data_IF_530401074802
#
_entry.id   IF_530401074802
#
_cell.length_a   1.000
_cell.length_b   1.000
_cell.length_c   1.000
_cell.angle_alpha   90.00
_cell.angle_beta   90.00
_cell.angle_gamma   90.00
#
_symmetry.space_group_name_H-M   'P 1'
#
loop_
_entity.id
_entity.type
_entity.pdbx_description
1 polymer ?
#
# COMPACT_ATOMS: atom_id res chain seq x y z
N UNK A 1 10.80 -24.68 -2.64
CA UNK A 1 11.69 -25.62 -0.99
C UNK A 1 12.30 -27.41 -1.58
N UNK A 2 12.12 -27.34 -2.32
CA UNK A 2 13.01 -28.55 -3.17
C UNK A 2 13.21 -28.30 -4.43
N UNK A 3 14.03 -28.59 -5.24
CA UNK A 3 14.63 -28.67 -6.53
C UNK A 3 13.97 -29.24 -7.12
N UNK A 4 14.22 -29.57 -8.87
CA UNK A 4 12.99 -30.45 -9.85
C UNK A 4 13.29 -31.97 -9.32
N UNK A 5 14.03 -32.52 -8.46
CA UNK A 5 13.99 -33.74 -8.15
C UNK A 5 13.59 -34.46 -6.92
N UNK A 6 12.91 -32.77 -6.17
CA UNK A 6 12.06 -33.11 -4.72
C UNK A 6 13.16 -33.17 -3.80
N UNK A 7 14.71 -32.93 -4.38
CA UNK A 7 15.57 -32.97 -2.95
C UNK A 7 15.29 -31.39 -2.32
N UNK A 8 15.33 -31.04 -0.97
CA UNK A 8 15.33 -29.64 0.08
C UNK A 8 16.79 -28.52 -1.01
N UNK A 9 16.15 -27.28 -0.97
CA UNK A 9 17.46 -26.94 -1.22
C UNK A 9 18.16 -26.32 -0.27
N UNK A 10 17.99 -26.59 1.13
CA UNK A 10 18.39 -26.10 2.12
C UNK A 10 17.93 -27.18 3.04
N UNK A 11 18.82 -27.36 4.35
CA UNK A 11 19.01 -28.60 4.89
C UNK A 11 17.88 -28.35 6.20
N UNK A 12 17.42 -27.16 6.39
CA UNK A 12 16.53 -26.92 7.33
C UNK A 12 14.89 -26.89 7.12
N UNK A 13 14.87 -27.23 5.44
CA UNK A 13 13.68 -27.15 5.11
C UNK A 13 13.08 -26.29 4.66
N UNK A 14 13.76 -24.79 5.21
CA UNK A 14 12.98 -23.34 5.04
C UNK A 14 13.08 -23.27 2.91
N UNK A 15 12.12 -22.76 2.49
CA UNK A 15 11.92 -22.07 1.62
C UNK A 15 12.76 -20.81 0.62
N UNK A 16 12.71 -20.63 -0.08
CA UNK A 16 13.86 -19.56 -1.20
C UNK A 16 12.76 -18.70 -0.42
N UNK A 17 13.20 -17.25 -0.82
CA UNK A 17 12.67 -15.58 -0.24
C UNK A 17 12.14 -15.32 -1.79
N UNK A 18 10.90 -15.12 -1.97
CA UNK A 18 10.23 -14.96 -3.02
C UNK A 18 9.21 -13.40 -2.80
N UNK A 19 9.76 -12.54 -3.77
CA UNK A 19 9.42 -11.52 -4.36
C UNK A 19 8.25 -11.16 -4.92
N UNK A 20 7.08 -9.96 -5.16
CA UNK A 20 7.04 -9.12 -5.84
C UNK A 20 6.14 -10.28 -7.20
N UNK A 21 4.88 -11.15 -6.31
CA UNK A 21 4.54 -12.06 -8.08
C UNK A 21 3.62 -11.42 -8.41
N UNK A 22 4.03 -11.95 -9.78
CA UNK A 22 2.52 -11.78 -10.93
C UNK A 22 2.03 -13.07 -11.18
N UNK A 23 0.80 -12.73 -11.79
CA UNK A 23 0.01 -13.98 -12.51
C UNK A 23 -0.63 -13.67 -13.99
N UNK A 24 -1.02 -14.92 -14.27
CA UNK A 24 -1.79 -14.73 -15.24
C UNK A 24 -2.29 -15.99 -16.03
N UNK A 25 -3.56 -15.80 -16.70
CA UNK A 25 -4.48 -16.53 -17.04
C UNK A 25 -4.25 -16.96 -18.50
N UNK A 26 -3.96 -18.23 -18.34
CA UNK A 26 -4.21 -18.75 -20.64
C UNK A 26 -5.11 -20.08 -20.16
N UNK A 27 -6.02 -19.57 -21.01
CA UNK A 27 -7.34 -20.60 -21.54
C UNK A 27 -6.88 -21.16 -22.47
N UNK A 28 -6.53 -22.69 -22.50
CA UNK A 28 -6.46 -23.65 -23.51
C UNK A 28 -7.30 -23.94 -24.20
N UNK A 29 -7.09 -24.36 -25.77
CA UNK A 29 -7.69 -24.90 -26.70
C UNK A 29 -9.27 -25.57 -26.67
N UNK A 30 -8.74 -26.97 -25.50
CA UNK A 30 -10.37 -27.38 -24.67
C UNK A 30 -11.14 -26.59 -23.67
N UNK A 31 -10.50 -25.29 -23.32
CA UNK A 31 -11.55 -24.57 -22.76
C UNK A 31 -11.26 -24.16 -21.11
N UNK A 32 -10.24 -25.23 -20.99
CA UNK A 32 -9.66 -25.08 -19.51
C UNK A 32 -8.60 -24.55 -18.88
N UNK A 33 -8.51 -24.23 -18.08
CA UNK A 33 -7.08 -22.86 -17.44
C UNK A 33 -5.91 -23.50 -17.12
N UNK A 34 -5.01 -22.71 -17.44
CA UNK A 34 -3.71 -22.84 -16.93
C UNK A 34 -3.62 -20.88 -16.20
N UNK A 35 -2.84 -20.77 -14.76
CA UNK A 35 -2.64 -19.90 -14.10
C UNK A 35 -0.93 -20.08 -13.80
N UNK A 36 -0.30 -19.45 -14.79
CA UNK A 36 1.14 -18.96 -14.44
C UNK A 36 1.66 -17.70 -13.29
N UNK A 37 2.06 -18.67 -12.50
CA UNK A 37 2.35 -17.86 -11.51
C UNK A 37 4.25 -17.09 -11.60
N UNK A 38 4.62 -15.86 -11.52
CA UNK A 38 6.05 -15.47 -12.22
C UNK A 38 6.41 -14.69 -10.50
N UNK A 39 7.10 -15.19 -9.66
CA UNK A 39 7.53 -14.43 -8.30
C UNK A 39 9.12 -14.35 -8.90
N UNK A 40 9.74 -12.87 -8.10
CA UNK A 40 10.91 -12.79 -8.13
C UNK A 40 11.49 -13.66 -7.05
N UNK A 41 12.09 -14.44 -7.71
CA UNK A 41 12.83 -15.69 -6.14
C UNK A 41 14.04 -15.24 -6.24
N UNK A 42 14.65 -14.41 -4.73
CA UNK A 42 15.84 -13.78 -4.52
C UNK A 42 16.79 -15.40 -4.41
N UNK A 43 16.46 -16.53 -4.69
CA UNK A 43 17.77 -17.08 -4.59
C UNK A 43 18.36 -17.79 -5.94
N UNK A 44 19.72 -17.10 -6.02
CA UNK A 44 21.30 -17.45 -6.97
C UNK A 44 20.46 -18.55 -7.88
N UNK A 45 20.52 -18.59 -9.22
CA UNK A 45 20.33 -19.48 -10.31
C UNK A 45 18.71 -19.60 -10.52
N UNK A 46 17.75 -18.95 -9.62
CA UNK A 46 16.42 -19.21 -9.50
C UNK A 46 15.30 -18.02 -9.99
N UNK A 47 16.03 -16.76 -10.23
CA UNK A 47 15.61 -15.41 -9.91
C UNK A 47 14.57 -15.09 -11.03
N UNK A 48 14.14 -16.24 -12.41
CA UNK A 48 13.52 -16.21 -13.57
C UNK A 48 12.66 -17.64 -13.24
N UNK A 49 11.88 -18.06 -12.15
CA UNK A 49 11.14 -18.93 -11.86
C UNK A 49 9.91 -18.68 -12.42
N UNK A 50 9.06 -19.74 -13.22
CA UNK A 50 7.87 -19.63 -13.34
C UNK A 50 7.34 -20.90 -12.62
N UNK A 51 6.37 -20.83 -12.23
CA UNK A 51 4.72 -22.07 -11.55
C UNK A 51 4.35 -22.05 -12.41
N UNK A 52 3.45 -23.40 -12.33
CA UNK A 52 1.95 -22.96 -12.89
C UNK A 52 1.08 -23.92 -12.36
N UNK A 53 -0.16 -24.01 -12.63
CA UNK A 53 -1.23 -24.62 -11.86
C UNK A 53 -2.48 -24.58 -12.76
N UNK A 54 -3.41 -25.83 -12.64
CA UNK A 54 -5.15 -25.42 -13.10
C UNK A 54 -6.29 -25.67 -12.30
N UNK A 55 -5.49 -24.51 -10.87
CA UNK A 55 -6.15 -23.74 -9.91
C UNK A 55 -5.76 -22.40 -9.81
N UNK A 56 -6.19 -21.22 -9.58
CA UNK A 56 -5.63 -19.68 -8.99
C UNK A 56 -5.31 -19.68 -8.08
N UNK A 57 -5.39 -20.68 -7.30
CA UNK A 57 -5.07 -20.67 -5.37
C UNK A 57 -4.12 -22.06 -5.44
N UNK A 58 -3.51 -22.43 -6.62
CA UNK A 58 -2.62 -23.77 -6.39
C UNK A 58 -3.43 -25.21 -6.26
N UNK A 59 -2.26 -26.19 -6.04
CA UNK A 59 -1.02 -25.93 -5.88
C UNK A 59 -0.22 -25.74 -7.04
N UNK A 60 0.77 -24.75 -7.15
CA UNK A 60 1.82 -24.45 -8.02
C UNK A 60 2.93 -25.56 -8.20
N UNK A 61 3.57 -25.90 -9.34
CA UNK A 61 4.41 -26.65 -9.92
C UNK A 61 5.61 -25.28 -10.75
N UNK A 62 6.81 -25.48 -10.55
CA UNK A 62 7.84 -25.14 -11.36
C UNK A 62 7.69 -25.64 -12.71
N UNK A 63 8.07 -24.77 -13.94
CA UNK A 63 7.79 -25.33 -15.07
C UNK A 63 8.91 -25.07 -16.05
N UNK A 64 9.75 -24.49 -15.39
CA UNK A 64 10.90 -24.01 -16.26
C UNK A 64 11.77 -24.37 -15.37
N UNK A 65 12.10 -25.93 -15.15
CA UNK A 65 13.63 -26.05 -14.35
C UNK A 65 14.40 -26.31 -15.41
N UNK A 66 15.60 -25.96 -15.25
CA UNK A 66 16.63 -25.89 -16.20
C UNK A 66 16.79 -27.61 -16.61
N UNK A 67 16.88 -27.97 -17.85
CA UNK A 67 17.52 -29.43 -18.45
C UNK A 67 19.18 -29.75 -17.48
N UNK A 68 19.57 -29.14 -17.51
CA UNK A 68 21.07 -29.14 -16.90
C UNK A 68 20.92 -29.17 -15.51
N UNK A 69 20.90 -28.34 -14.56
CA UNK A 69 20.82 -28.27 -13.61
C UNK A 69 19.48 -28.20 -12.89
N UNK A 70 19.16 -28.99 -12.00
CA UNK A 70 17.95 -29.26 -11.17
C UNK A 70 17.53 -28.00 -10.40
N UNK A 71 18.61 -27.45 -9.86
CA UNK A 71 18.64 -26.35 -8.95
C UNK A 71 18.46 -25.28 -9.49
N UNK A 72 18.17 -24.93 -10.52
CA UNK A 72 18.57 -23.66 -11.38
C UNK A 72 17.26 -23.65 -12.72
N UNK A 73 16.53 -22.66 -12.64
CA UNK A 73 15.20 -21.77 -13.33
C UNK A 73 16.06 -21.45 -14.85
N UNK A 74 15.36 -21.80 -15.65
CA UNK A 74 15.59 -20.92 -17.41
C UNK A 74 14.55 -19.81 -17.82
N UNK A 75 14.92 -18.86 -18.47
CA UNK A 75 14.18 -17.72 -18.86
C UNK A 75 14.55 -16.38 -18.50
N UNK A 76 14.41 -15.46 -19.35
CA UNK A 76 15.11 -13.81 -19.22
C UNK A 76 14.28 -12.86 -18.40
N UNK A 77 13.19 -13.11 -17.50
CA UNK A 77 12.92 -12.06 -16.58
C UNK A 77 13.43 -11.97 -15.30
N UNK A 78 13.84 -10.91 -14.73
CA UNK A 78 14.47 -10.85 -13.33
C UNK A 78 13.91 -10.19 -12.49
N UNK A 79 13.76 -9.25 -11.74
CA UNK A 79 12.73 -8.68 -10.66
C UNK A 79 11.84 -7.94 -11.02
N UNK A 80 10.72 -7.97 -10.69
CA UNK A 80 9.18 -7.79 -10.32
C UNK A 80 8.69 -7.65 -11.72
N UNK A 81 8.78 -9.27 -12.11
CA UNK A 81 8.23 -9.23 -13.06
C UNK A 81 6.67 -9.13 -13.20
N UNK A 82 6.33 -8.55 -14.54
CA UNK A 82 5.24 -8.17 -15.28
C UNK A 82 4.65 -9.25 -16.26
N UNK A 83 3.57 -10.19 -16.47
CA UNK A 83 3.40 -10.91 -17.81
C UNK A 83 2.22 -10.58 -18.65
N UNK A 84 1.96 -9.96 -19.84
CA UNK A 84 1.07 -10.08 -20.41
C UNK A 84 0.41 -10.92 -21.40
N UNK A 85 -0.84 -11.38 -21.44
CA UNK A 85 -1.08 -12.40 -22.78
C UNK A 85 -1.98 -11.40 -23.78
N UNK A 86 -1.55 -11.47 -24.82
CA UNK A 86 -2.66 -10.57 -25.52
C UNK A 86 -3.84 -11.32 -26.26
N UNK A 87 -4.42 -10.44 -26.78
CA UNK A 87 -6.13 -10.67 -27.29
C UNK A 87 -5.44 -11.82 -28.32
N UNK A 88 -4.07 -11.98 -29.62
CA UNK A 88 -4.06 -12.63 -30.66
C UNK A 88 -2.88 -13.65 -30.21
N UNK A 89 -2.73 -13.83 -28.85
CA UNK A 89 -2.26 -14.72 -27.82
C UNK A 89 -0.69 -14.50 -27.71
N UNK A 90 -0.15 -13.21 -28.25
CA UNK A 90 1.22 -13.58 -28.04
C UNK A 90 1.58 -12.98 -26.14
N UNK A 91 2.31 -13.40 -25.88
CA UNK A 91 3.39 -13.17 -24.74
C UNK A 91 4.31 -12.37 -24.65
N UNK A 92 3.96 -11.36 -23.47
CA UNK A 92 5.08 -9.80 -23.01
C UNK A 92 4.96 -10.23 -21.59
N UNK A 93 6.58 -9.78 -21.65
CA UNK A 93 7.50 -10.05 -20.36
C UNK A 93 7.86 -8.80 -19.87
N UNK A 94 7.79 -7.85 -18.59
CA UNK A 94 8.25 -6.45 -17.96
C UNK A 94 9.10 -6.90 -17.02
N UNK A 95 10.00 -6.58 -17.14
CA UNK A 95 10.85 -6.34 -15.55
C UNK A 95 11.72 -5.11 -15.33
N UNK A 96 12.51 -5.55 -14.05
CA UNK A 96 13.44 -4.76 -13.91
C UNK A 96 13.08 -3.56 -12.43
N UNK A 97 14.71 -3.08 -12.16
CA UNK A 97 14.97 -2.00 -10.80
C UNK A 97 16.04 -0.93 -11.93
N UNK A 98 15.82 -0.05 -11.59
CA UNK A 98 16.01 1.53 -11.99
C UNK A 98 16.45 1.62 -13.32
N UNK A 99 16.30 0.25 -14.19
CA UNK A 99 16.57 -0.11 -15.76
C UNK A 99 14.64 -0.77 -15.90
N UNK A 100 14.15 -0.70 -17.03
CA UNK A 100 13.12 -1.33 -17.12
C UNK A 100 13.54 -1.91 -18.49
N UNK A 101 12.81 -3.17 -18.59
CA UNK A 101 12.96 -3.97 -19.64
C UNK A 101 11.80 -4.96 -19.92
N UNK A 102 11.89 -5.02 -21.07
CA UNK A 102 10.43 -6.09 -22.10
C UNK A 102 11.57 -7.07 -23.27
N UNK A 103 10.38 -7.94 -23.39
CA UNK A 103 10.27 -8.86 -24.08
C UNK A 103 9.06 -9.46 -24.64
N UNK A 104 8.83 -9.79 -26.02
CA UNK A 104 7.77 -10.84 -26.42
C UNK A 104 8.61 -12.01 -25.82
N UNK A 105 8.15 -12.92 -25.14
CA UNK A 105 8.07 -13.98 -24.78
C UNK A 105 7.80 -15.34 -25.76
N UNK A 106 8.32 -16.81 -25.62
CA UNK A 106 7.93 -17.77 -26.41
C UNK A 106 6.42 -18.30 -25.83
N UNK A 107 5.58 -18.20 -26.32
CA UNK A 107 4.62 -18.89 -25.70
C UNK A 107 4.39 -20.34 -24.95
N UNK A 108 5.16 -21.31 -25.65
CA UNK A 108 5.26 -22.14 -25.22
C UNK A 108 6.32 -22.49 -24.09
N UNK A 109 6.86 -22.04 -23.59
CA UNK A 109 7.98 -21.54 -22.19
C UNK A 109 7.31 -20.76 -21.74
N UNK A 110 6.62 -20.06 -21.72
CA UNK A 110 6.14 -18.45 -20.62
C UNK A 110 7.52 -17.89 -19.71
N UNK A 111 8.55 -17.99 -20.35
CA UNK A 111 9.60 -18.29 -19.84
C UNK A 111 10.95 -16.98 -20.43
N UNK A 112 11.40 -17.98 -21.52
CA UNK A 112 12.21 -17.51 -22.60
C UNK A 112 11.69 -16.16 -23.54
N UNK A 113 12.98 -15.63 -24.30
CA UNK A 113 12.23 -14.57 -25.12
C UNK A 113 11.71 -15.69 -26.25
N UNK A 114 11.31 -14.88 -27.08
CA UNK A 114 10.59 -15.45 -28.74
C UNK A 114 11.78 -15.53 -29.54
N UNK A 115 11.93 -16.75 -30.17
CA UNK A 115 13.21 -16.82 -31.15
C UNK A 115 12.73 -15.54 -32.73
N UNK A 116 14.20 -15.15 -32.78
CA UNK A 116 13.67 -13.93 -33.81
C UNK A 116 13.15 -12.49 -33.27
N UNK A 117 12.81 -12.35 -31.89
CA UNK A 117 12.75 -11.60 -31.08
C UNK A 117 13.98 -10.75 -29.88
N UNK A 118 14.20 -9.93 -29.80
CA UNK A 118 14.99 -9.08 -29.20
C UNK A 118 14.36 -8.27 -27.71
N UNK A 119 15.45 -8.46 -26.16
CA UNK A 119 15.26 -7.73 -25.41
C UNK A 119 15.05 -6.18 -25.61
N UNK A 120 13.89 -5.37 -24.87
CA UNK A 120 13.70 -3.95 -25.16
C UNK A 120 14.18 -3.52 -24.00
N UNK A 121 15.57 -2.30 -23.64
CA UNK A 121 16.00 -1.73 -22.43
C UNK A 121 14.80 -0.58 -22.93
N UNK A 122 15.02 0.25 -21.48
CA UNK A 122 14.91 1.47 -21.30
C UNK A 122 13.23 1.83 -22.36
N UNK A 123 11.98 0.48 -21.99
CA UNK A 123 11.19 0.72 -22.23
C UNK A 123 10.15 2.09 -22.32
N UNK A 124 10.27 1.68 -20.98
CA UNK A 124 10.08 3.04 -19.83
C UNK A 124 11.63 3.97 -19.40
N UNK A 125 11.86 5.14 -19.97
CA UNK A 125 13.16 5.97 -19.33
C UNK A 125 13.03 5.91 -17.73
N UNK A 126 14.52 5.39 -17.23
CA UNK A 126 14.88 5.60 -16.02
C UNK A 126 14.89 6.47 -14.92
N UNK A 127 15.16 6.57 -14.08
CA UNK A 127 15.13 7.86 -12.90
C UNK A 127 17.13 8.59 -12.81
N UNK A 128 17.85 7.62 -13.49
CA UNK A 128 18.52 8.24 -13.77
C UNK A 128 18.68 8.95 -15.65
N UNK A 129 18.11 8.88 -16.06
CA UNK A 129 17.57 9.89 -17.37
C UNK A 129 17.11 11.13 -17.24
N UNK A 130 17.10 12.21 -17.87
CA UNK A 130 16.17 13.28 -17.76
C UNK A 130 15.23 13.16 -18.21
N UNK A 131 14.49 12.73 -17.68
CA UNK A 131 12.91 12.34 -18.54
C UNK A 131 12.04 12.22 -17.29
N UNK A 132 10.62 12.40 -17.71
CA UNK A 132 9.40 13.02 -16.67
C UNK A 132 9.54 11.38 -16.05
N UNK A 133 9.73 10.01 -17.22
CA UNK A 133 9.05 8.77 -16.61
C UNK A 133 9.87 8.19 -15.65
N UNK A 134 10.86 8.59 -15.22
CA UNK A 134 11.85 8.41 -14.17
C UNK A 134 11.36 6.80 -13.48
N UNK A 135 11.67 5.80 -14.35
CA UNK A 135 10.82 4.38 -14.11
C UNK A 135 11.72 3.62 -12.43
N UNK A 136 11.31 3.82 -11.93
CA UNK A 136 12.10 2.80 -10.35
C UNK A 136 12.08 1.01 -10.47
N UNK A 137 10.20 0.65 -10.03
CA UNK A 137 10.77 -0.97 -10.25
C UNK A 137 9.01 -1.03 -10.58
N UNK A 138 8.19 -2.37 -10.10
CA UNK A 138 7.24 -2.40 -10.07
C UNK A 138 6.14 -2.89 -11.52
N UNK A 139 7.01 -3.39 -12.07
CA UNK A 139 6.24 -3.57 -13.65
C UNK A 139 4.79 -3.75 -13.50
N UNK A 140 3.79 -3.81 -13.88
CA UNK A 140 1.81 -4.09 -14.04
C UNK A 140 1.85 -3.43 -15.37
N UNK A 141 1.13 -4.38 -16.25
CA UNK A 141 0.72 -3.78 -17.76
C UNK A 141 -0.95 -4.29 -17.91
N UNK A 142 -2.05 -3.63 -18.70
CA UNK A 142 -3.32 -3.89 -18.95
C UNK A 142 -3.36 -3.10 -20.33
N UNK A 143 -4.31 -3.65 -20.85
CA UNK A 143 -5.11 -3.75 -21.96
C UNK A 143 -6.30 -2.63 -21.93
N UNK A 144 -6.49 -1.51 -22.41
CA UNK A 144 -7.88 -0.73 -21.65
C UNK A 144 -8.02 0.02 -23.62
N UNK A 145 -9.27 -0.35 -23.93
CA UNK A 145 -9.63 0.36 -24.76
C UNK A 145 -8.44 0.45 -26.16
N UNK A 146 -7.87 -0.75 -26.30
CA UNK A 146 -6.64 -1.31 -27.59
C UNK A 146 -5.34 -0.48 -27.10
N UNK A 147 -5.55 0.59 -25.82
CA UNK A 147 -4.55 0.72 -25.33
C UNK A 147 -3.36 -0.43 -24.47
N UNK A 148 -2.11 -0.28 -25.14
CA UNK A 148 -1.53 -0.98 -23.11
C UNK A 148 -1.20 0.37 -22.49
N UNK A 149 -1.24 -0.47 -21.35
CA UNK A 149 -1.20 0.52 -19.97
C UNK A 149 -0.54 0.12 -19.26
N UNK A 150 0.75 0.79 -18.58
CA UNK A 150 1.84 0.19 -18.19
C UNK A 150 1.95 1.26 -16.75
N UNK A 151 1.90 0.22 -15.55
CA UNK A 151 2.05 0.81 -14.32
C UNK A 151 3.17 0.93 -14.17
N UNK A 152 4.06 1.68 -12.94
CA UNK A 152 5.33 1.27 -12.29
C UNK A 152 5.09 1.83 -11.17
N UNK A 153 6.05 1.86 -10.14
CA UNK A 153 6.61 2.50 -9.13
C UNK A 153 7.70 3.61 -10.29
N UNK A 154 7.17 4.88 -9.64
CA UNK A 154 8.05 5.98 -9.93
C UNK A 154 8.64 6.62 -9.15
N UNK A 155 10.28 7.39 -9.23
CA UNK A 155 11.00 8.16 -8.81
C UNK A 155 10.39 9.82 -9.06
N UNK A 156 9.76 10.53 -7.58
CA UNK A 156 9.35 11.86 -8.12
C UNK A 156 10.52 12.45 -8.04
N UNK A 157 10.29 13.51 -9.22
CA UNK A 157 11.28 14.68 -8.86
C UNK A 157 11.51 15.29 -7.98
N UNK A 158 12.59 16.04 -7.57
CA UNK A 158 12.92 17.08 -6.55
C UNK A 158 11.94 17.65 -6.55
N UNK A 159 10.86 18.35 -5.46
CA UNK A 159 9.97 19.76 -5.92
C UNK A 159 8.33 18.95 -6.46
N UNK A 160 8.48 18.01 -7.19
CA UNK A 160 7.25 17.60 -7.76
C UNK A 160 6.01 17.37 -6.60
N UNK A 161 5.09 18.37 -6.23
CA UNK A 161 4.17 18.27 -5.58
C UNK A 161 4.16 19.01 -4.22
N UNK A 162 5.47 19.47 -4.46
CA UNK A 162 5.92 20.69 -3.36
C UNK A 162 6.74 19.89 -1.86
N UNK A 163 7.32 18.44 -2.12
CA UNK A 163 7.76 18.01 -1.65
C UNK A 163 9.13 17.14 -1.95
N UNK A 164 10.18 16.87 -1.44
CA UNK A 164 11.21 16.00 -1.63
C UNK A 164 11.28 14.70 -2.33
N UNK A 165 11.98 14.44 -3.34
CA UNK A 165 11.88 13.62 -4.16
C UNK A 165 11.73 11.81 -3.36
N UNK A 166 11.04 11.06 -4.04
CA UNK A 166 10.86 9.83 -3.30
C UNK A 166 10.50 8.44 -4.31
N UNK A 167 10.34 7.32 -3.77
CA UNK A 167 10.19 6.18 -4.88
C UNK A 167 8.65 5.93 -4.41
N UNK A 168 8.14 6.80 -3.66
CA UNK A 168 6.64 6.25 -3.02
C UNK A 168 5.25 5.98 -3.98
N UNK A 169 5.70 6.47 -5.22
CA UNK A 169 4.29 6.61 -6.10
C UNK A 169 4.05 5.44 -7.07
N UNK A 170 2.87 5.68 -7.54
CA UNK A 170 2.62 4.46 -9.08
C UNK A 170 2.55 5.54 -9.58
N UNK A 171 2.66 5.66 -11.05
CA UNK A 171 2.57 5.99 -12.80
C UNK A 171 2.23 5.37 -13.36
N UNK A 172 1.76 5.68 -14.55
CA UNK A 172 1.35 5.36 -15.14
C UNK A 172 1.98 5.81 -16.86
N UNK A 173 1.75 4.81 -18.27
CA UNK A 173 2.50 5.11 -18.97
C UNK A 173 1.63 4.42 -20.21
N UNK A 174 1.17 4.89 -21.43
CA UNK A 174 0.43 4.06 -22.38
C UNK A 174 1.20 4.07 -23.75
N UNK A 175 0.77 2.95 -24.37
CA UNK A 175 0.80 3.27 -26.13
C UNK A 175 -0.23 2.16 -26.72
N UNK A 176 0.31 2.48 -28.40
CA UNK A 176 -0.48 1.70 -28.88
C UNK A 176 0.20 0.26 -29.46
N UNK A 177 0.99 -0.20 -29.02
CA UNK A 177 2.06 -1.44 -29.18
C UNK A 177 2.61 -1.74 -27.19
N UNK A 178 2.60 -3.31 -27.33
CA UNK A 178 2.86 -3.44 -25.85
C UNK A 178 4.52 -3.36 -25.43
N UNK A 179 4.99 -2.78 -26.79
CA UNK A 179 6.96 -2.57 -26.62
C UNK A 179 7.20 -1.34 -26.75
N UNK A 180 6.20 -0.22 -27.03
CA UNK A 180 5.96 0.80 -26.84
C UNK A 180 6.09 1.45 -28.11
N UNK A 181 6.25 2.79 -28.57
CA UNK A 181 6.91 3.57 -27.79
C UNK A 181 5.71 4.34 -26.77
N UNK A 182 6.13 4.37 -25.78
CA UNK A 182 4.52 4.64 -24.67
C UNK A 182 5.26 6.79 -24.20
N UNK A 183 3.61 6.76 -24.01
CA UNK A 183 3.49 8.19 -23.41
C UNK A 183 2.92 8.59 -22.20
N UNK A 184 3.88 9.20 -20.99
CA UNK A 184 3.58 9.42 -20.03
C UNK A 184 2.17 9.67 -19.63
N UNK A 185 1.54 9.22 -18.45
CA UNK A 185 -0.06 9.43 -18.10
C UNK A 185 -0.15 10.35 -17.17
N UNK A 186 0.83 9.92 -15.72
CA UNK A 186 1.29 10.66 -14.86
C UNK A 186 0.81 9.38 -13.33
N UNK A 187 0.42 10.23 -11.90
CA UNK A 187 0.33 9.77 -11.45
C UNK A 187 -0.66 9.13 -10.94
N UNK A 188 -0.54 8.14 -10.26
CA UNK A 188 -1.81 7.18 -9.85
C UNK A 188 -1.96 7.19 -8.51
N UNK A 189 -0.92 6.80 -7.75
CA UNK A 189 -0.92 7.14 -6.01
C UNK A 189 0.28 7.49 -5.39
N UNK A 190 -0.04 8.44 -4.55
CA UNK A 190 1.28 8.56 -3.56
C UNK A 190 0.97 8.22 -2.46
N UNK A 191 2.14 7.52 -1.89
CA UNK A 191 2.01 6.57 -0.76
C UNK A 191 2.23 7.50 0.12
N UNK A 192 2.97 8.68 0.33
CA UNK A 192 3.10 10.22 1.53
C UNK A 192 2.10 10.27 1.76
N UNK A 193 0.71 10.19 1.05
CA UNK A 193 -0.78 10.79 1.63
C UNK A 193 -0.40 12.68 1.54
N UNK A 194 -0.47 13.16 0.68
CA UNK A 194 0.03 15.09 0.49
C UNK A 194 -1.11 15.71 0.85
N UNK A 195 -0.95 16.37 1.63
CA UNK A 195 -1.82 17.29 1.80
C UNK A 195 -0.80 18.88 1.98
N UNK A 196 -1.81 19.38 2.81
CA UNK A 196 -1.13 20.82 3.11
C UNK A 196 -1.56 21.44 4.23
N UNK A 197 -0.29 21.79 5.25
CA UNK A 197 -0.45 22.42 6.67
C UNK A 197 -1.24 23.79 6.62
N UNK A 198 -1.42 24.51 7.61
CA UNK A 198 -2.34 25.44 7.74
C UNK A 198 -1.40 27.33 7.09
N UNK A 199 -0.75 27.04 6.39
CA UNK A 199 0.07 27.57 5.37
C UNK A 199 -0.42 27.57 4.12
N UNK A 200 -0.61 26.67 3.97
CA UNK A 200 -1.23 26.09 2.54
C UNK A 200 0.50 25.14 1.85
N UNK A 201 1.44 25.08 2.65
CA UNK A 201 2.98 24.13 2.35
C UNK A 201 1.91 22.81 1.98
N UNK A 202 2.80 22.07 1.17
CA UNK A 202 2.84 20.71 1.09
C UNK A 202 3.29 19.65 2.10
N UNK A 203 2.46 19.09 2.38
CA UNK A 203 3.21 18.13 3.77
C UNK A 203 3.16 16.65 3.16
N UNK A 204 3.43 15.31 3.75
CA UNK A 204 3.31 14.96 3.56
C UNK A 204 2.70 14.12 5.00
N UNK A 205 1.67 13.49 5.04
CA UNK A 205 0.59 13.02 6.08
C UNK A 205 0.87 11.11 6.26
N UNK A 206 1.30 10.75 6.09
CA UNK A 206 1.81 9.33 5.95
C UNK A 206 3.52 9.69 6.37
N UNK A 207 3.98 8.11 5.76
CA UNK A 207 5.35 7.65 5.49
C UNK A 207 5.92 8.53 4.36
N UNK A 208 7.02 9.63 5.04
CA UNK A 208 7.86 10.43 3.74
C UNK A 208 8.61 9.73 3.10
N UNK A 209 8.51 8.27 2.71
CA UNK A 209 9.49 7.73 1.65
C UNK A 209 9.07 6.41 1.53
N UNK A 210 9.60 5.22 1.02
CA UNK A 210 8.92 3.85 0.39
C UNK A 210 9.04 3.38 -0.80
N UNK A 211 9.16 2.24 -1.04
CA UNK A 211 8.90 1.34 -2.13
C UNK A 211 7.16 1.37 -2.23
N UNK A 212 6.25 1.57 -3.46
CA UNK A 212 4.94 0.95 -3.57
C UNK A 212 5.02 0.24 -4.74
N UNK A 213 4.36 -0.91 -4.72
CA UNK A 213 4.10 -1.95 -5.86
C UNK A 213 2.14 -1.69 -5.67
N UNK A 214 1.94 -2.13 -7.43
CA UNK A 214 0.93 -2.71 -7.43
C UNK A 214 0.48 -2.31 -8.61
N UNK A 215 -1.50 -2.02 -9.16
CA UNK A 215 -1.49 -2.15 -10.48
C UNK A 215 -3.46 -2.11 -10.30
N UNK A 216 -3.62 -1.60 -11.39
CA UNK A 216 -5.14 -1.55 -11.56
C UNK A 216 -5.92 -2.57 -12.43
N UNK A 217 -7.33 -2.64 -11.99
CA UNK A 217 -8.39 -3.21 -12.33
C UNK A 217 -9.71 -3.28 -12.43
N UNK A 218 -10.50 -3.29 -13.01
CA UNK A 218 -12.06 -2.73 -12.96
C UNK A 218 -12.77 -4.24 -12.74
N UNK A 219 -13.25 -4.08 -11.64
CA UNK A 219 -13.94 -4.98 -10.85
C UNK A 219 -15.76 -4.40 -10.99
N UNK A 220 -16.32 -5.21 -11.84
CA UNK A 220 -17.47 -4.86 -11.82
C UNK A 220 -17.61 -3.50 -12.66
N UNK A 221 -18.25 -2.23 -12.65
CA UNK A 221 -18.08 -1.37 -13.85
C UNK A 221 -17.58 0.01 -12.90
N UNK A 222 -16.20 -0.60 -11.94
CA UNK A 222 -15.31 0.42 -11.31
C UNK A 222 -14.09 -0.16 -11.71
N UNK A 223 -13.24 1.29 -12.09
CA UNK A 223 -11.99 1.24 -11.77
C UNK A 223 -10.66 1.36 -10.42
N UNK A 224 -10.30 0.71 -9.97
CA UNK A 224 -9.05 0.38 -8.63
C UNK A 224 -7.84 0.19 -8.55
N UNK A 225 -7.37 1.18 -8.41
CA UNK A 225 -5.68 1.15 -8.19
C UNK A 225 -5.43 0.11 -6.41
N UNK A 226 -4.64 -0.69 -6.76
CA UNK A 226 -4.45 -1.88 -5.61
C UNK A 226 -2.80 -1.14 -5.63
N UNK A 227 -2.27 -1.02 -4.24
CA UNK A 227 -0.98 -1.08 -4.22
C UNK A 227 -0.77 -1.60 -2.65
N UNK A 228 0.56 -0.90 -2.24
CA UNK A 228 1.10 -1.28 -0.86
C UNK A 228 1.67 0.02 -0.05
N UNK A 229 0.85 0.10 1.12
CA UNK A 229 1.89 1.21 1.83
C UNK A 229 2.27 0.23 3.13
N UNK A 230 3.30 1.79 3.93
CA UNK A 230 4.02 1.26 4.81
C UNK A 230 3.92 1.15 6.24
N UNK A 231 3.78 0.68 6.47
CA UNK A 231 3.65 0.66 8.37
C UNK A 231 5.14 -0.04 8.76
N UNK A 232 4.75 0.13 10.42
CA UNK A 232 5.89 0.05 11.49
C UNK A 232 7.26 1.19 11.14
N UNK A 233 8.72 0.24 11.99
CA UNK A 233 9.50 1.32 11.47
C UNK A 233 10.55 1.19 10.35
N UNK A 234 9.95 0.30 9.74
CA UNK A 234 11.45 -0.15 8.23
C UNK A 234 10.47 -0.65 7.10
N UNK A 235 11.03 -0.44 6.03
CA UNK A 235 10.29 -1.27 4.59
C UNK A 235 9.97 -2.23 4.66
N UNK A 236 10.01 -3.25 5.03
CA UNK A 236 9.94 -4.40 5.21
C UNK A 236 8.42 -4.86 5.71
N UNK A 237 7.77 -4.26 6.74
CA UNK A 237 6.23 -4.22 6.93
C UNK A 237 5.57 -3.04 6.13
N UNK A 238 4.79 -3.89 5.30
CA UNK A 238 3.20 -2.68 4.33
C UNK A 238 2.13 -3.81 4.56
N UNK A 239 1.45 -2.95 4.16
CA UNK A 239 -0.28 -3.16 4.18
C UNK A 239 -0.46 -3.31 2.80
N UNK A 240 -1.24 -3.70 2.68
CA UNK A 240 -1.96 -3.45 1.12
C UNK A 240 -3.35 -2.93 1.01
N UNK A 241 -3.98 -2.21 0.08
CA UNK A 241 -4.74 -1.10 0.15
C UNK A 241 -5.37 -1.29 -1.22
N UNK A 242 -6.23 -0.52 -1.04
CA UNK A 242 -7.05 0.02 -2.74
C UNK A 242 -7.62 1.47 -2.80
N UNK A 243 -7.71 1.86 -3.59
CA UNK A 243 -8.54 3.41 -3.87
C UNK A 243 -9.57 3.20 -5.10
N UNK A 244 -10.54 3.83 -5.50
CA UNK A 244 -11.30 4.22 -6.38
C UNK A 244 -10.56 5.17 -7.50
N UNK A 245 -10.50 5.02 -9.13
CA UNK A 245 -9.87 5.50 -9.34
C UNK A 245 -10.83 6.14 -11.12
N UNK A 246 -10.72 6.87 -11.92
CA UNK A 246 -11.60 6.72 -13.25
C UNK A 246 -10.59 6.27 -14.43
N UNK A 247 -10.70 5.92 -15.15
CA UNK A 247 -10.02 5.21 -16.39
C UNK A 247 -10.94 5.97 -17.22
N UNK A 248 -10.67 6.75 -18.49
CA UNK A 248 -11.17 6.84 -19.65
C UNK A 248 -9.94 6.91 -20.96
N UNK A 249 -10.17 6.37 -22.75
CA UNK A 249 -9.71 6.95 -23.46
C UNK A 249 -10.57 7.73 -24.24
N UNK A 250 -9.46 8.84 -24.66
CA UNK A 250 -10.48 9.64 -25.62
C UNK A 250 -9.40 10.35 -26.56
N UNK A 251 -9.48 10.60 -27.95
CA UNK A 251 -8.69 10.81 -29.02
C UNK A 251 -7.35 9.64 -29.06
N UNK A 252 -7.26 8.78 -28.55
CA UNK A 252 -6.55 7.54 -28.39
C UNK A 252 -5.08 8.04 -27.24
N UNK A 253 -5.89 8.75 -26.43
CA UNK A 253 -5.00 9.75 -25.08
C UNK A 253 -6.00 8.80 -23.73
N UNK A 254 -4.95 7.61 -22.92
CA UNK A 254 -5.54 7.22 -21.45
C UNK A 254 -5.45 8.46 -20.70
N UNK A 255 -6.11 8.35 -19.71
CA UNK A 255 -6.59 9.40 -18.58
C UNK A 255 -6.72 8.35 -17.49
N UNK A 256 -6.09 8.40 -16.34
CA UNK A 256 -6.45 7.94 -15.13
C UNK A 256 -6.51 9.15 -14.25
N UNK A 257 -7.38 8.97 -13.27
CA UNK A 257 -7.50 9.70 -12.40
C UNK A 257 -6.47 9.53 -10.78
N UNK A 258 -5.79 10.08 -9.96
CA UNK A 258 -5.59 9.62 -9.26
C UNK A 258 -6.10 9.40 -7.74
N UNK A 259 -6.10 8.13 -7.18
CA UNK A 259 -6.78 7.94 -6.41
C UNK A 259 -6.34 8.26 -5.40
N UNK A 260 -7.45 8.34 -4.27
CA UNK A 260 -7.27 9.31 -3.00
C UNK A 260 -6.36 8.55 -2.09
N UNK A 261 -5.15 9.05 -1.16
CA UNK A 261 -5.22 8.01 -0.09
C UNK A 261 -5.86 8.26 1.10
N UNK A 262 -6.56 7.57 1.65
CA UNK A 262 -7.88 7.65 2.58
C UNK A 262 -7.96 5.73 3.17
N UNK A 263 -9.13 6.02 3.82
CA UNK A 263 -9.38 4.86 5.03
C UNK A 263 -10.56 3.92 4.48
N UNK A 264 -11.05 3.95 3.13
CA UNK A 264 -12.11 3.83 2.39
C UNK A 264 -12.10 2.06 2.04
N UNK A 265 -11.12 1.74 1.39
CA UNK A 265 -11.04 0.75 0.54
C UNK A 265 -12.15 0.41 -0.40
N UNK A 266 -12.70 -0.37 -0.48
CA UNK A 266 -14.38 -0.73 -1.13
C UNK A 266 -15.17 -0.01 -0.58
N UNK A 267 -15.07 0.69 0.59
CA UNK A 267 -16.11 1.64 1.24
C UNK A 267 -16.57 2.88 0.03
N UNK A 268 -17.00 3.14 -1.06
CA UNK A 268 -16.25 4.42 -1.59
C UNK A 268 -17.90 5.50 -1.15
N UNK A 269 -19.10 4.55 -0.52
CA UNK A 269 -20.01 5.60 -0.01
C UNK A 269 -19.71 6.16 1.42
N UNK A 270 -17.94 6.10 2.15
CA UNK A 270 -18.16 6.10 3.16
C UNK A 270 -18.07 5.07 4.22
N UNK A 271 -17.00 4.79 4.82
CA UNK A 271 -16.98 4.11 6.15
C UNK A 271 -18.67 3.80 7.02
N UNK A 272 -18.89 3.23 7.04
CA UNK A 272 -20.07 2.53 8.26
C UNK A 272 -19.70 2.75 9.81
N UNK A 273 -20.15 4.11 10.30
CA UNK A 273 -20.06 4.85 11.70
C UNK A 273 -20.28 3.28 12.81
N UNK A 274 -21.37 2.70 12.46
CA UNK A 274 -21.65 1.49 13.20
C UNK A 274 -20.63 0.34 12.90
N UNK A 275 -19.87 -0.01 12.37
CA UNK A 275 -19.06 -1.11 11.88
C UNK A 275 -17.76 -0.89 12.76
N UNK A 276 -17.22 -1.67 13.67
CA UNK A 276 -16.01 -1.57 14.49
C UNK A 276 -14.56 -1.49 13.12
N UNK A 277 -13.76 -0.79 13.06
CA UNK A 277 -12.59 -0.81 12.17
C UNK A 277 -11.59 -0.77 13.23
N UNK A 278 -10.72 -1.40 13.18
CA UNK A 278 -9.26 -1.04 13.02
C UNK A 278 -8.64 -0.21 12.87
N UNK A 279 -7.52 0.86 14.24
CA UNK A 279 -7.26 1.74 14.41
C UNK A 279 -5.98 1.84 13.10
N UNK A 280 -5.72 0.99 12.53
CA UNK A 280 -4.68 1.19 11.83
C UNK A 280 -4.93 1.28 10.51
N UNK A 281 -6.12 1.48 9.84
CA UNK A 281 -6.78 1.88 8.55
C UNK A 281 -6.76 3.16 8.47
N UNK A 282 -6.26 4.26 9.30
CA UNK A 282 -5.79 5.71 9.40
C UNK A 282 -4.76 5.87 8.34
N UNK A 283 -5.15 7.08 7.82
CA UNK A 283 -4.73 7.61 6.23
C UNK A 283 -4.04 8.55 6.39
N UNK A 284 -3.99 9.99 7.99
CA UNK A 284 -3.11 10.52 8.42
C UNK A 284 -3.08 10.66 9.38
N UNK A 285 -1.83 10.74 9.15
CA UNK A 285 -1.26 10.41 10.85
C UNK A 285 0.31 11.33 11.12
N UNK A 286 0.21 12.47 11.91
CA UNK A 286 1.09 13.66 11.87
C UNK A 286 1.66 13.72 13.30
N UNK A 287 2.85 14.49 13.59
CA UNK A 287 3.59 14.86 14.47
C UNK A 287 3.72 16.41 14.42
N UNK A 288 4.40 17.39 15.67
CA UNK A 288 4.99 18.32 15.42
C UNK A 288 6.01 18.10 14.51
N UNK A 289 6.76 17.12 14.52
CA UNK A 289 7.88 17.23 13.66
C UNK A 289 7.51 15.98 12.83
N UNK A 290 7.96 16.18 11.82
CA UNK A 290 7.59 15.45 10.27
C UNK A 290 8.71 13.97 10.52
N UNK A 291 8.05 12.98 10.11
CA UNK A 291 8.70 11.84 10.15
C UNK A 291 10.22 12.10 9.36
N UNK A 292 11.25 11.14 9.61
CA UNK A 292 12.28 10.70 8.80
C UNK A 292 12.34 9.34 7.85
N UNK A 293 13.13 9.58 7.47
CA UNK A 293 13.55 8.34 6.41
C UNK A 293 15.07 8.09 5.91
N UNK A 294 15.55 6.54 6.52
CA UNK A 294 16.91 6.85 6.70
C UNK A 294 17.16 5.19 6.56
N UNK A 295 17.13 4.55 5.11
CA UNK A 295 16.65 3.40 4.37
C UNK A 295 17.31 2.04 5.38
N UNK A 296 16.52 0.72 5.58
CA UNK A 296 15.64 0.87 5.37
C UNK A 296 14.47 0.92 6.31
N UNK A 297 15.20 2.18 7.40
CA UNK A 297 14.14 2.29 8.48
C UNK A 297 13.49 3.78 8.50
N UNK A 298 12.87 4.01 9.75
CA UNK A 298 11.77 5.22 9.57
C UNK A 298 12.00 5.39 10.87
N UNK A 299 12.05 7.05 11.39
CA UNK A 299 12.16 7.50 12.60
C UNK A 299 10.55 8.13 12.74
N UNK A 300 9.72 7.98 13.80
CA UNK A 300 8.79 8.37 14.25
C UNK A 300 8.89 9.54 15.20
N UNK A 301 7.82 10.76 15.47
CA UNK A 301 8.02 11.42 16.39
C UNK A 301 6.60 11.67 16.97
N UNK A 302 5.97 11.19 16.50
CA UNK A 302 4.75 11.17 16.75
C UNK A 302 3.71 9.71 16.46
N UNK A 303 2.49 9.85 16.36
CA UNK A 303 1.29 8.66 15.95
C UNK A 303 2.18 8.06 14.60
N UNK A 304 2.29 6.78 14.55
CA UNK A 304 2.60 5.83 13.47
C UNK A 304 1.52 4.25 13.28
N UNK A 305 0.80 4.23 12.18
CA UNK A 305 0.99 2.80 12.38
C UNK A 305 1.80 1.69 12.63
N UNK A 306 1.55 0.62 13.59
CA UNK A 306 2.41 -0.15 13.67
C UNK A 306 1.98 -1.58 12.82
N UNK A 307 3.30 -1.87 12.69
CA UNK A 307 3.44 -3.33 11.90
C UNK A 307 2.57 -4.58 12.67
N UNK A 308 1.71 -5.33 12.46
CA UNK A 308 1.26 -6.42 13.29
C UNK A 308 2.42 -8.01 13.00
N UNK A 309 2.50 -8.18 13.94
CA UNK A 309 4.20 -9.34 13.88
C UNK A 309 3.00 -10.85 15.07
N UNK A 310 2.87 -11.89 14.40
CA UNK A 310 2.33 -12.95 14.86
C UNK A 310 2.63 -12.79 16.22
N UNK A 311 4.31 -12.34 16.61
CA UNK A 311 4.29 -12.28 17.99
C UNK A 311 4.21 -11.46 19.29
N UNK A 312 3.58 -10.02 18.42
CA UNK A 312 4.11 -9.14 19.31
C UNK A 312 2.99 -8.00 19.81
N UNK A 313 1.38 -8.66 19.88
CA UNK A 313 0.10 -7.97 20.28
C UNK A 313 -0.79 -8.58 21.12
N UNK A 314 -1.17 -8.28 21.84
CA UNK A 314 -2.19 -8.70 22.57
C UNK A 314 -3.67 -9.67 21.44
N UNK A 315 -3.38 -10.54 21.11
CA UNK A 315 -4.17 -11.10 20.25
C UNK A 315 -5.60 -11.09 20.41
N UNK A 316 -5.86 -10.02 19.58
CA UNK A 316 -7.54 -9.74 19.33
C UNK A 316 -7.76 -10.53 18.01
N UNK A 317 -8.88 -11.37 18.33
CA UNK A 317 -9.29 -12.55 17.85
C UNK A 317 -9.76 -11.33 15.96
N UNK A 318 -9.15 -12.27 15.11
CA UNK A 318 -9.79 -12.27 13.62
C UNK A 318 -8.41 -11.38 12.52
N UNK A 319 -7.26 -12.03 12.72
CA UNK A 319 -6.03 -11.72 11.97
C UNK A 319 -4.88 -10.64 12.25
N UNK A 320 -4.49 -10.14 11.18
CA UNK A 320 -3.13 -9.04 10.79
C UNK A 320 -3.79 -7.77 11.98
N UNK A 321 -3.64 -7.67 12.78
CA UNK A 321 -4.17 -6.44 13.62
C UNK A 321 -2.48 -5.26 13.82
N UNK A 322 -3.41 -3.87 12.98
CA UNK A 322 -2.52 -2.81 13.20
C UNK A 322 -2.56 -1.74 14.23
N UNK A 323 -2.55 -1.68 15.15
CA UNK A 323 -2.72 -0.22 15.92
C UNK A 323 -2.08 0.72 15.56
N UNK A 324 -2.39 2.03 15.94
CA UNK A 324 -1.87 3.29 15.62
C UNK A 324 -1.19 3.29 16.86
N UNK A 325 0.03 3.71 17.22
CA UNK A 325 0.82 3.66 18.09
C UNK A 325 1.34 4.85 18.66
N UNK A 326 2.58 5.27 19.47
CA UNK A 326 3.21 6.57 20.17
C UNK A 326 2.83 7.78 19.35
N UNK A 327 1.36 7.67 20.10
CA UNK A 327 0.29 9.25 20.47
C UNK A 327 1.08 10.15 20.75
N UNK A 328 1.84 10.64 20.91
CA UNK A 328 2.63 11.66 21.49
C UNK A 328 1.97 13.33 21.40
N UNK A 329 2.17 14.16 22.39
CA UNK A 329 1.38 15.20 22.33
C UNK A 329 1.48 16.20 20.99
N UNK A 330 0.13 16.73 20.53
CA UNK A 330 0.31 17.46 19.23
C UNK A 330 -0.17 16.40 18.07
N UNK A 331 0.16 15.17 18.19
CA UNK A 331 -0.10 14.16 17.01
C UNK A 331 -1.07 13.97 16.30
N UNK A 332 -1.62 13.62 15.43
CA UNK A 332 -2.74 13.87 14.86
C UNK A 332 -3.33 12.14 14.37
N UNK A 333 -4.00 11.70 14.11
CA UNK A 333 -4.72 10.76 13.25
C UNK A 333 -5.69 10.62 12.50
N UNK A 334 -6.04 10.39 11.66
CA UNK A 334 -7.82 10.69 10.83
C UNK A 334 -7.69 9.91 9.93
N UNK A 335 -8.74 9.55 9.48
CA UNK A 335 -9.81 8.46 8.75
C UNK A 335 -10.60 9.39 8.04
N UNK A 336 -10.43 9.02 6.38
CA UNK A 336 -11.44 9.81 5.16
C UNK A 336 -11.74 8.27 4.58
N UNK A 337 -13.09 8.24 4.45
CA UNK A 337 -14.25 9.27 5.53
C UNK A 337 -14.94 8.25 5.87
N UNK A 338 -15.96 8.63 7.14
CA UNK A 338 -16.90 8.13 7.63
C UNK A 338 -17.95 8.82 6.78
N UNK A 339 -19.05 7.72 6.39
CA UNK A 339 -20.89 8.40 6.25
C UNK A 339 -21.71 8.87 6.90
N UNK A 340 -22.05 9.93 7.41
CA UNK A 340 -23.48 10.17 8.56
C UNK A 340 -23.99 9.66 8.28
N UNK A 341 -24.55 9.40 7.03
CA UNK A 341 -26.27 9.70 7.10
C UNK A 341 -26.86 8.42 8.04
N UNK A 342 -26.16 7.19 8.25
CA UNK A 342 -26.64 6.45 9.25
C UNK A 342 -26.86 7.13 10.83
N UNK A 343 -26.54 8.06 10.63
CA UNK A 343 -26.46 8.67 12.44
C UNK A 343 -27.29 9.63 12.44
N UNK A 344 -27.64 10.73 11.06
CA UNK A 344 -28.37 11.66 11.25
C UNK A 344 -29.61 11.36 11.95
N UNK A 345 -30.16 12.20 13.10
CA UNK A 345 -30.52 12.42 13.98
C UNK A 345 -30.71 11.57 15.12
N UNK A 346 -29.72 10.79 15.45
CA UNK A 346 -28.80 10.17 16.89
C UNK A 346 -28.50 11.00 17.67
N UNK A 347 -29.20 11.98 18.91
CA UNK A 347 -29.36 12.84 19.53
C UNK A 347 -27.86 12.31 20.63
N UNK A 348 -28.12 10.98 21.03
CA UNK A 348 -27.26 9.74 21.83
C UNK A 348 -25.79 9.32 21.41
N UNK A 349 -25.65 9.40 19.86
CA UNK A 349 -24.39 9.26 19.22
C UNK A 349 -23.22 9.44 19.99
N UNK A 350 -22.50 8.26 20.52
CA UNK A 350 -20.91 8.46 20.68
C UNK A 350 -20.25 7.92 19.78
N UNK A 351 -18.77 8.68 19.57
CA UNK A 351 -17.64 8.17 19.23
C UNK A 351 -17.25 6.73 20.58
N UNK A 352 -16.80 5.89 19.95
CA UNK A 352 -16.17 4.70 20.90
C UNK A 352 -14.52 4.63 20.17
N UNK A 353 -13.97 4.51 20.97
CA UNK A 353 -12.48 4.04 20.81
C UNK A 353 -12.07 2.55 21.84
N UNK A 354 -11.51 2.06 21.20
CA UNK A 354 -10.66 0.70 21.91
C UNK A 354 -9.60 1.08 21.68
N UNK A 355 -8.28 1.31 23.10
CA UNK A 355 -6.91 1.49 23.03
C UNK A 355 -6.45 0.92 24.40
N UNK A 356 -5.04 0.94 24.44
CA UNK A 356 -4.42 0.65 25.36
C UNK A 356 -3.65 1.90 26.17
N UNK A 357 -4.66 2.00 27.60
CA UNK A 357 -3.32 3.11 27.91
C UNK A 357 -1.91 2.85 28.47
N UNK A 358 -1.00 4.28 28.70
CA UNK A 358 0.58 3.96 28.84
C UNK A 358 0.78 4.53 29.92
N UNK A 359 -0.16 4.88 30.94
CA UNK A 359 -0.28 5.25 32.38
C UNK A 359 0.20 6.65 32.25
N UNK A 360 -0.05 7.67 31.03
CA UNK A 360 -0.39 9.10 30.86
C UNK A 360 -1.46 9.45 31.55
N UNK A 361 -1.82 11.21 31.78
CA UNK A 361 -2.87 11.56 31.92
C UNK A 361 -3.11 12.44 30.73
N UNK A 362 -4.07 12.65 30.13
CA UNK A 362 -4.48 13.63 29.18
C UNK A 362 -6.00 13.31 28.34
N UNK A 363 -6.20 13.67 27.24
CA UNK A 363 -6.98 13.35 26.19
C UNK A 363 -6.78 13.58 24.95
N UNK A 364 -7.88 13.09 24.11
CA UNK A 364 -8.19 12.80 22.61
C UNK A 364 -9.04 13.87 22.41
N UNK A 365 -8.97 14.64 21.49
CA UNK A 365 -10.03 15.75 21.35
C UNK A 365 -10.46 15.46 19.29
N UNK A 366 -11.53 15.11 19.45
CA UNK A 366 -12.47 14.89 18.27
C UNK A 366 -12.81 15.93 17.40
N UNK A 367 -12.25 15.98 16.10
CA UNK A 367 -12.91 16.90 15.34
C UNK A 367 -13.46 16.09 13.85
N UNK A 368 -14.08 16.53 13.11
CA UNK A 368 -14.72 16.59 11.70
C UNK A 368 -14.07 17.70 11.01
N UNK A 369 -13.10 17.29 10.26
CA UNK A 369 -12.06 17.81 9.31
C UNK A 369 -10.43 18.66 10.09
N UNK A 370 -10.06 18.47 9.05
CA UNK A 370 -8.42 18.49 9.73
C UNK A 370 -8.41 19.56 10.55
N UNK A 371 -7.75 19.69 11.96
CA UNK A 371 -7.90 20.29 13.09
C UNK A 371 -6.98 21.50 12.90
N UNK A 372 -5.36 21.50 11.82
CA UNK A 372 -4.89 22.12 11.45
C UNK A 372 -5.46 23.16 10.58
N UNK A 373 -6.08 23.29 9.73
CA UNK A 373 -7.06 24.01 8.89
C UNK A 373 -8.64 24.27 9.72
N UNK A 374 -9.44 23.78 9.32
CA UNK A 374 -10.40 23.91 8.94
C UNK A 374 -11.80 23.31 10.06
N UNK A 375 -10.47 22.33 10.78
CA UNK A 375 -11.73 21.45 11.51
C UNK A 375 -12.29 22.09 13.04
N UNK A 376 -13.73 21.29 13.16
CA UNK A 376 -14.23 21.56 14.09
C UNK A 376 -14.46 20.59 15.01
N UNK A 377 -14.03 20.91 16.33
CA UNK A 377 -13.95 20.12 17.47
C UNK A 377 -15.62 19.11 18.14
N UNK A 378 -15.61 18.37 17.81
CA UNK A 378 -16.92 17.66 18.12
C UNK A 378 -17.33 16.97 19.63
N UNK A 379 -16.07 16.46 19.83
CA UNK A 379 -15.78 15.64 21.00
C UNK A 379 -14.89 15.73 22.20
N UNK A 380 -14.33 14.93 22.84
CA UNK A 380 -13.47 14.74 23.74
C UNK A 380 -13.58 13.42 24.50
N UNK A 381 -12.49 12.77 24.28
CA UNK A 381 -12.34 11.67 25.68
C UNK A 381 -10.98 11.62 26.32
N UNK A 382 -11.38 12.25 27.96
CA UNK A 382 -10.19 11.86 28.64
C UNK A 382 -9.44 10.52 29.00
N UNK A 383 -8.20 10.70 29.65
CA UNK A 383 -7.22 9.42 29.57
C UNK A 383 -6.95 9.98 30.85
N UNK A 384 -6.83 9.02 32.12
CA UNK A 384 -6.49 8.78 33.11
C UNK A 384 -5.43 8.15 33.20
N UNK A 385 -4.31 8.03 34.30
CA UNK A 385 -3.19 7.06 34.63
C UNK A 385 -4.10 5.78 35.42
N UNK A 386 -4.83 6.09 35.98
CA UNK A 386 -5.72 5.26 36.91
C UNK A 386 -6.81 3.73 36.08
N UNK A 387 -6.75 4.08 34.94
CA UNK A 387 -7.24 2.93 33.66
C UNK A 387 -6.18 2.13 33.58
N UNK A 388 -7.03 0.62 33.85
CA UNK A 388 -6.26 -0.38 33.58
C UNK A 388 -4.94 -0.45 32.44
N UNK A 389 -3.57 -0.43 32.89
CA UNK A 389 -2.44 -0.15 32.18
C UNK A 389 -2.81 -1.61 31.05
N UNK A 390 -1.67 -1.42 29.91
CA UNK A 390 -1.10 -2.50 29.13
C UNK A 390 -2.28 -3.29 28.69
N UNK A 391 -3.77 -3.09 29.00
CA UNK A 391 -4.92 -3.72 28.89
C UNK A 391 -5.80 -3.02 27.76
N UNK A 392 -6.52 -4.13 26.71
CA UNK A 392 -7.57 -2.98 26.08
C UNK A 392 -8.33 -2.29 26.80
N UNK A 393 -8.91 -1.18 27.04
CA UNK A 393 -9.96 -0.58 27.14
C UNK A 393 -10.79 0.18 26.40
N UNK A 394 -12.49 0.36 26.41
CA UNK A 394 -13.62 1.07 25.75
C UNK A 394 -13.49 2.15 26.71
N UNK A 395 -13.29 3.25 25.67
CA UNK A 395 -13.81 4.83 26.14
C UNK A 395 -14.71 5.04 25.07
N UNK A 396 -15.74 5.90 25.45
CA UNK A 396 -17.03 6.92 24.67
C UNK A 396 -17.03 8.03 25.06
N UNK A 397 -17.27 8.86 24.18
CA UNK A 397 -17.85 10.52 24.36
C UNK A 397 -19.10 10.37 23.41
N UNK A 398 -20.29 11.47 23.91
CA UNK A 398 -20.80 12.10 23.07
C UNK A 398 -20.36 13.38 21.73
N UNK A 399 -21.16 12.73 21.04
CA UNK A 399 -20.73 13.23 19.71
C UNK A 399 -21.80 14.32 18.69
N UNK A 400 -22.25 15.29 19.61
CA UNK A 400 -23.92 15.62 19.07
C UNK A 400 -23.63 16.54 17.73
N UNK A 401 -22.19 16.98 17.57
CA UNK A 401 -22.29 17.29 15.85
C UNK A 401 -22.61 16.99 15.04
N UNK A 402 -22.24 15.34 15.39
CA UNK A 402 -22.40 14.51 13.91
C UNK A 402 -23.31 13.96 13.47
N UNK A 403 -24.13 13.73 14.99
CA UNK A 403 -25.49 13.76 14.83
C UNK A 403 -26.51 14.68 13.27
N UNK A 404 -25.77 15.26 13.44
CA UNK A 404 -26.61 16.54 12.31
C UNK A 404 -26.07 16.95 11.08
N UNK A 405 -24.56 16.09 10.68
CA UNK A 405 -24.19 15.83 9.37
C UNK A 405 -24.93 15.09 8.54
N UNK A 406 -24.65 14.99 7.34
CA UNK A 406 -24.42 14.33 6.39
C UNK A 406 -24.13 13.55 5.40
N UNK A 407 -23.39 12.98 4.24
CA UNK A 407 -22.87 12.30 4.03
C UNK A 407 -21.31 11.90 4.22
N UNK A 408 -19.96 11.96 3.51
CA UNK A 408 -18.70 11.41 3.59
C UNK A 408 -17.95 12.97 4.27
N UNK A 409 -17.91 12.57 5.90
CA UNK A 409 -16.73 13.59 6.65
C UNK A 409 -15.25 13.05 7.04
N UNK A 410 -14.49 13.63 7.63
CA UNK A 410 -13.49 13.32 7.39
C UNK A 410 -13.19 13.02 9.38
N UNK A 411 -12.80 12.42 9.76
CA UNK A 411 -12.55 12.28 11.41
C UNK A 411 -11.27 12.34 11.83
N UNK A 412 -11.07 13.39 12.35
CA UNK A 412 -9.29 13.22 13.28
C UNK A 412 -9.79 13.39 14.80
N UNK A 413 -8.45 12.49 15.07
CA UNK A 413 -8.22 12.49 16.57
C UNK A 413 -7.03 13.44 16.86
N UNK A 414 -7.18 14.27 17.94
CA UNK A 414 -5.57 15.04 18.42
C UNK A 414 -5.12 15.02 19.43
N UNK A 415 -4.21 14.27 20.03
CA UNK A 415 -3.83 13.88 21.22
C UNK A 415 -3.05 15.24 22.10
N UNK A 416 -3.83 14.82 23.47
CA UNK A 416 -2.84 15.85 24.43
C UNK A 416 -2.35 15.17 25.76
N UNK A 417 -1.00 15.06 25.97
CA UNK A 417 -0.54 14.87 27.32
C UNK A 417 -0.86 16.16 28.61
N UNK A 418 -1.18 15.76 29.84
CA UNK A 418 -1.31 16.92 30.71
C UNK A 418 0.26 17.06 31.37
N UNK A 419 1.50 16.73 30.77
CA UNK A 419 2.55 16.80 31.29
C UNK A 419 3.61 15.93 30.05
N UNK A 420 3.05 16.70 28.79
CA UNK A 420 4.35 16.60 27.87
C UNK A 420 5.75 16.62 27.89
N UNK A 421 6.55 15.75 27.69
CA UNK A 421 7.62 15.39 27.58
C UNK A 421 8.24 15.81 25.88
N UNK A 422 9.55 16.45 25.45
CA UNK A 422 9.95 16.29 24.20
C UNK A 422 10.08 15.01 23.08
N UNK A 423 8.98 15.46 22.04
CA UNK A 423 8.64 14.60 20.99
C UNK A 423 10.22 14.35 20.19
N UNK A 424 11.12 13.36 20.79
CA UNK A 424 12.10 12.83 20.49
C UNK A 424 12.04 11.58 19.67
N UNK A 425 12.59 11.19 19.35
CA UNK A 425 12.90 10.20 18.19
C UNK A 425 12.47 8.76 18.74
N UNK A 426 11.30 8.32 18.52
CA UNK A 426 11.28 6.95 18.66
C UNK A 426 12.33 5.44 18.20
N UNK A 427 13.64 5.13 19.35
CA UNK A 427 13.60 4.03 18.71
C UNK A 427 13.43 3.04 18.49
N UNK A 428 14.36 1.87 18.13
CA UNK A 428 13.73 0.75 18.00
C UNK A 428 13.35 -0.14 19.57
N UNK A 429 13.97 0.04 20.54
CA UNK A 429 14.05 -0.10 22.08
C UNK A 429 13.76 0.78 22.80
N UNK A 430 13.16 1.64 22.33
CA UNK A 430 12.11 2.78 23.64
C UNK A 430 10.99 2.26 24.08
N UNK A 431 10.95 2.29 24.87
CA UNK A 431 9.58 2.31 25.44
C UNK A 431 8.80 3.42 24.70
N UNK A 432 7.16 2.74 24.29
CA UNK A 432 6.30 4.19 24.28
C UNK A 432 6.22 4.67 25.28
N UNK A 433 5.81 4.47 26.76
CA UNK A 433 5.59 5.12 27.85
C UNK A 433 7.31 5.84 27.84
N UNK A 434 7.15 6.94 28.83
CA UNK A 434 6.38 7.55 29.03
C UNK A 434 5.82 8.96 28.00
N UNK A 435 5.91 8.80 26.49
CA UNK A 435 5.76 9.79 25.88
C UNK A 435 4.78 9.70 25.02
N UNK A 436 4.11 8.43 25.03
CA UNK A 436 2.53 7.93 24.40
C UNK A 436 1.42 7.84 25.35
N UNK A 437 0.40 8.65 24.92
CA UNK A 437 -0.96 8.44 25.81
C UNK A 437 -1.43 7.37 25.94
N UNK A 438 -1.61 6.70 25.05
CA UNK A 438 -2.03 5.41 24.43
C UNK A 438 -1.47 4.53 22.74
N UNK A 439 -2.09 3.37 23.02
CA UNK A 439 -1.97 2.65 21.89
C UNK A 439 -3.32 2.13 21.23
N UNK A 440 -3.90 2.93 20.33
CA UNK A 440 -5.25 3.12 19.57
C UNK A 440 -5.33 1.72 18.91
N UNK A 441 -6.42 0.83 19.25
CA UNK A 441 -6.49 -0.51 18.44
C UNK A 441 -8.08 -0.40 17.70
N UNK A 442 -8.90 0.42 18.12
CA UNK A 442 -10.07 0.44 17.24
C UNK A 442 -11.13 1.70 17.40
N UNK A 443 -11.77 1.60 16.51
CA UNK A 443 -13.25 2.83 16.34
C UNK A 443 -13.89 2.50 15.49
N UNK A 444 -15.23 3.29 16.43
CA UNK A 444 -16.60 2.92 15.68
C UNK A 444 -17.34 4.19 16.61
N UNK A 445 -18.55 3.74 15.67
CA UNK A 445 -19.81 4.66 16.92
C UNK A 445 -20.45 3.84 17.36
N UNK A 446 -21.38 4.23 18.06
CA UNK A 446 -22.47 3.53 19.04
C UNK A 446 -23.46 4.35 19.97
#
# INVERSE_FOLDING_TARGET
KTDAQGKNFREDGRGDVLYAPDICEVRNSDGSKTYYLYPHNQAGGRKNMVAKSARQDGPFEVCNWSSVDPRRTEGCMDFDPAVFIDDDGRVYGYWGINTSWAAELDPNTMASVKPGTSIVKDMIPSKNQDDIFRFFEASSIRKIEGKYVFVYSRWTADGDFGLPQSNYTLAYAYADAPLGPYTYGGTIIDGRARDTDASGKSIFTACPNGNTHGSIVKIKDRWWVFYHRQTGKDEYSRQAMVAPIDVSVHDGKVFISEGEYNSEGFETEGLNPYKKYEAGIACYYTSPRPAEHNWPRKTFFGSYIASGRDSDFVRVEGGSHNPVVFNTEASIVGYKYFNFDACHGDKSLRLKLELVPLGQNGHIDIFIGNPQKNGVKVGRINISDKLPQNQLVSLSTRVPKIARMNGKHALFLRFHLDSPQDNAAHTDNAPLSPTSLCELHYINFE
#
